data_IF_758900849176
#
_entry.id   IF_758900849176
#
_cell.length_a   1.000
_cell.length_b   1.000
_cell.length_c   1.000
_cell.angle_alpha   90.00
_cell.angle_beta   90.00
_cell.angle_gamma   90.00
#
_symmetry.space_group_name_H-M   'P 1'
#
loop_
_entity.id
_entity.type
_entity.pdbx_description
1 polymer ?
#
# COMPACT_ATOMS: atom_id res chain seq x y z
N UNK A 1 -66.63 4.59 35.59
CA UNK A 1 -66.70 6.22 35.09
C UNK A 1 -65.75 5.73 34.01
N UNK A 2 -66.57 6.90 32.77
CA UNK A 2 -66.71 6.32 31.66
C UNK A 2 -66.61 6.45 30.41
N UNK A 3 -66.39 5.68 29.40
CA UNK A 3 -67.97 5.55 27.93
C UNK A 3 -67.43 6.22 26.80
N UNK A 4 -67.37 5.87 25.64
CA UNK A 4 -67.56 6.26 24.56
C UNK A 4 -67.12 6.99 23.22
N UNK A 5 -67.23 7.33 22.28
CA UNK A 5 -67.89 6.24 20.97
C UNK A 5 -67.40 7.37 19.50
N UNK A 6 -67.85 6.54 18.96
CA UNK A 6 -67.81 6.58 17.08
C UNK A 6 -67.63 7.68 16.52
N UNK A 7 -67.05 6.89 15.44
CA UNK A 7 -67.58 7.18 13.38
C UNK A 7 -68.18 8.61 13.37
N UNK A 8 -67.78 9.15 12.50
CA UNK A 8 -68.53 9.14 11.08
C UNK A 8 -68.12 10.45 9.89
N UNK A 9 -68.01 10.05 8.75
CA UNK A 9 -68.44 9.81 7.74
C UNK A 9 -68.63 11.60 7.06
N UNK A 10 -67.99 11.36 5.44
CA UNK A 10 -68.82 12.06 4.35
C UNK A 10 -68.79 13.40 4.00
N UNK A 11 -68.12 13.53 2.67
CA UNK A 11 -68.45 14.90 1.83
C UNK A 11 -69.88 15.32 1.65
N UNK A 12 -70.34 16.44 0.94
CA UNK A 12 -69.89 16.87 -0.61
C UNK A 12 -70.01 18.16 -0.88
N UNK A 13 -69.97 18.78 -1.89
CA UNK A 13 -70.84 19.58 -2.62
C UNK A 13 -69.79 21.25 -3.20
N UNK A 14 -69.79 20.89 -4.79
CA UNK A 14 -69.41 22.23 -6.05
C UNK A 14 -70.49 23.40 -5.67
N UNK A 15 -70.21 24.81 -6.28
CA UNK A 15 -71.06 25.51 -6.80
C UNK A 15 -69.85 26.19 -7.84
N UNK A 16 -69.63 26.50 -9.18
CA UNK A 16 -70.20 26.79 -10.36
C UNK A 16 -69.87 28.46 -10.14
N UNK A 17 -69.75 29.33 -11.26
CA UNK A 17 -70.24 28.74 -12.99
C UNK A 17 -69.32 30.16 -13.98
N UNK A 18 -69.02 29.54 -15.16
CA UNK A 18 -69.67 30.13 -16.51
C UNK A 18 -68.93 31.85 -16.87
N UNK A 19 -68.19 31.59 -17.84
CA UNK A 19 -68.44 31.21 -19.32
C UNK A 19 -68.00 32.23 -20.40
N UNK A 20 -67.27 32.78 -21.28
CA UNK A 20 -67.55 33.31 -22.51
C UNK A 20 -66.18 33.56 -23.46
N UNK A 21 -65.73 33.18 -24.51
CA UNK A 21 -66.63 32.51 -26.11
C UNK A 21 -65.21 32.11 -26.81
N UNK A 22 -65.80 31.40 -27.64
CA UNK A 22 -65.10 31.34 -29.09
C UNK A 22 -64.16 32.35 -29.61
N UNK A 23 -63.39 31.64 -30.27
CA UNK A 23 -63.34 30.43 -31.58
C UNK A 23 -62.18 30.06 -32.57
N UNK A 24 -62.64 28.83 -33.37
CA UNK A 24 -61.87 29.06 -34.56
C UNK A 24 -59.72 28.23 -34.39
N UNK A 25 -59.50 27.09 -34.86
CA UNK A 25 -59.49 26.95 -35.70
C UNK A 25 -57.93 25.98 -36.47
N UNK A 26 -57.68 25.19 -36.81
CA UNK A 26 -56.24 24.63 -37.63
C UNK A 26 -55.17 25.06 -36.81
N UNK A 27 -55.11 23.37 -37.64
CA UNK A 27 -53.23 22.80 -37.82
C UNK A 27 -52.38 22.94 -36.93
N UNK A 28 -51.70 21.17 -37.11
CA UNK A 28 -50.94 20.44 -36.53
C UNK A 28 -49.74 21.37 -36.06
N UNK A 29 -49.01 21.52 -35.40
CA UNK A 29 -47.29 21.20 -35.74
C UNK A 29 -46.97 20.54 -34.50
N UNK A 30 -46.27 19.52 -34.99
CA UNK A 30 -45.48 18.70 -33.97
C UNK A 30 -44.53 19.31 -33.44
N UNK A 31 -44.74 20.30 -31.60
CA UNK A 31 -43.33 20.13 -31.07
C UNK A 31 -43.06 18.38 -30.13
N UNK A 32 -42.03 18.51 -31.23
CA UNK A 32 -40.90 17.49 -30.29
C UNK A 32 -40.67 17.94 -28.72
N UNK A 33 -40.78 16.86 -28.19
CA UNK A 33 -40.84 17.16 -26.73
C UNK A 33 -38.88 17.15 -26.41
N UNK A 34 -38.11 18.03 -26.69
CA UNK A 34 -36.74 17.64 -26.85
C UNK A 34 -36.88 17.88 -25.14
N UNK A 35 -36.34 16.14 -24.86
CA UNK A 35 -36.11 15.81 -23.61
C UNK A 35 -34.65 16.53 -23.34
N UNK A 36 -34.70 17.22 -22.46
CA UNK A 36 -32.92 17.69 -22.11
C UNK A 36 -32.58 16.48 -21.75
N UNK A 37 -31.97 15.43 -22.22
CA UNK A 37 -30.97 14.37 -22.07
C UNK A 37 -29.82 15.32 -21.33
N UNK A 38 -29.91 15.52 -20.09
CA UNK A 38 -28.51 15.69 -19.02
C UNK A 38 -27.72 14.97 -19.52
N UNK A 39 -26.90 15.01 -20.62
CA UNK A 39 -25.91 14.04 -21.20
C UNK A 39 -24.69 14.12 -19.33
N UNK A 40 -24.79 13.39 -18.55
CA UNK A 40 -24.20 13.28 -17.64
C UNK A 40 -22.58 13.06 -18.64
N UNK A 41 -21.91 13.87 -18.94
CA UNK A 41 -20.32 13.99 -19.71
C UNK A 41 -19.98 12.48 -19.18
N UNK A 42 -19.82 11.32 -19.70
CA UNK A 42 -19.17 10.32 -18.90
C UNK A 42 -17.68 10.93 -19.16
N UNK A 43 -17.30 10.80 -17.60
CA UNK A 43 -15.64 10.85 -17.63
C UNK A 43 -15.34 9.47 -18.33
N UNK A 44 -14.06 9.56 -18.59
CA UNK A 44 -13.19 8.72 -19.51
C UNK A 44 -13.10 7.78 -17.67
N UNK A 45 -13.52 6.92 -18.08
CA UNK A 45 -13.10 5.75 -16.75
C UNK A 45 -12.07 5.76 -17.16
N UNK A 46 -11.31 5.45 -15.77
CA UNK A 46 -9.66 5.66 -16.03
C UNK A 46 -9.44 4.51 -15.57
N UNK A 47 -9.12 3.48 -16.61
CA UNK A 47 -8.83 1.99 -16.43
C UNK A 47 -7.69 1.70 -15.35
N UNK A 48 -7.42 0.92 -14.90
CA UNK A 48 -7.10 0.26 -13.62
C UNK A 48 -5.43 0.43 -13.78
N UNK A 49 -4.78 0.56 -12.70
CA UNK A 49 -2.98 0.38 -12.59
C UNK A 49 -2.54 -0.65 -13.54
N UNK A 50 -2.07 -0.04 -14.75
CA UNK A 50 -1.32 -1.74 -15.22
C UNK A 50 -0.11 -1.03 -14.74
N UNK A 51 0.65 -1.96 -13.63
CA UNK A 51 1.64 -1.43 -12.43
C UNK A 51 2.74 -2.86 -13.33
N UNK A 52 4.16 -2.73 -13.43
CA UNK A 52 5.21 -3.19 -13.78
C UNK A 52 5.26 -4.55 -13.42
N UNK A 53 5.46 -5.43 -14.56
CA UNK A 53 5.92 -7.02 -13.81
C UNK A 53 4.71 -7.57 -12.25
N UNK A 54 3.68 -7.61 -13.27
CA UNK A 54 2.57 -7.36 -12.18
C UNK A 54 1.95 -6.94 -10.74
N UNK A 55 2.93 -6.04 -10.71
CA UNK A 55 3.23 -5.53 -9.46
C UNK A 55 1.62 -5.56 -8.24
N UNK A 56 1.36 -5.16 -7.46
CA UNK A 56 -0.17 -5.27 -6.86
C UNK A 56 0.18 -3.79 -6.09
N UNK A 57 -1.36 -3.44 -6.67
CA UNK A 57 -1.70 -2.38 -5.38
C UNK A 57 -2.83 -2.52 -4.72
N UNK A 58 -3.11 -2.81 -3.56
CA UNK A 58 -4.30 -4.06 -3.06
C UNK A 58 -4.64 -2.96 -1.78
N UNK A 59 -6.10 -2.37 -2.08
CA UNK A 59 -6.45 -1.46 -1.08
C UNK A 59 -7.87 -2.39 -0.13
N UNK A 60 -7.72 -2.21 1.23
CA UNK A 60 -8.73 -2.56 1.69
C UNK A 60 -9.78 -1.22 1.81
N UNK A 61 -11.07 -1.78 2.08
CA UNK A 61 -12.23 -1.00 2.49
C UNK A 61 -13.08 -1.58 2.85
N UNK A 62 -13.51 -1.05 4.31
CA UNK A 62 -14.09 -1.49 4.98
C UNK A 62 -15.50 -0.76 4.86
N UNK A 63 -16.87 -1.88 5.71
CA UNK A 63 -18.39 -1.00 5.53
C UNK A 63 -18.58 -0.30 5.80
N UNK A 64 -17.87 0.15 7.06
CA UNK A 64 -18.48 1.17 7.73
C UNK A 64 -18.00 2.57 7.64
N UNK A 65 -16.59 2.65 6.92
CA UNK A 65 -15.69 4.05 6.01
C UNK A 65 -15.50 4.24 5.42
N UNK A 66 -15.49 5.45 5.06
CA UNK A 66 -15.55 5.92 3.02
C UNK A 66 -16.24 5.75 2.16
N UNK A 67 -16.42 6.12 1.25
CA UNK A 67 -17.51 6.12 0.40
C UNK A 67 -17.11 5.37 -1.15
N UNK A 68 -17.50 4.65 -1.87
CA UNK A 68 -17.41 3.79 -3.26
C UNK A 68 -16.86 4.83 -3.74
N UNK A 69 -17.78 6.11 -4.30
CA UNK A 69 -17.02 7.35 -5.30
C UNK A 69 -15.57 7.99 -4.87
N UNK A 70 -14.98 7.70 -3.03
CA UNK A 70 -13.71 8.45 -3.04
C UNK A 70 -12.83 7.66 -3.41
N UNK A 71 -12.58 6.51 -3.94
CA UNK A 71 -11.74 5.48 -4.14
C UNK A 71 -10.79 6.11 -5.59
N UNK A 72 -9.55 6.14 -5.64
CA UNK A 72 -8.77 6.24 -6.43
C UNK A 72 -8.39 4.94 -7.48
N UNK A 73 -9.52 4.06 -8.35
CA UNK A 73 -9.42 2.88 -8.61
C UNK A 73 -8.55 2.98 -10.17
N UNK A 74 -8.32 4.10 -10.76
CA UNK A 74 -6.66 4.20 -11.50
C UNK A 74 -5.67 3.93 -11.27
N UNK A 75 -5.60 3.88 -9.64
CA UNK A 75 -4.26 3.60 -9.07
C UNK A 75 -4.44 2.51 -8.35
N UNK A 76 -4.96 1.57 -8.25
CA UNK A 76 -5.34 0.37 -7.74
C UNK A 76 -5.61 -1.26 -8.44
N UNK A 77 -5.33 -2.13 -8.47
CA UNK A 77 -5.34 -3.33 -9.33
C UNK A 77 -6.21 -4.28 -8.45
N UNK A 78 -6.02 -4.16 -6.90
CA UNK A 78 -7.36 -4.80 -5.99
C UNK A 78 -8.03 -3.86 -5.49
N UNK A 79 -9.30 -4.49 -5.03
CA UNK A 79 -9.80 -4.05 -3.65
C UNK A 79 -10.78 -5.17 -2.83
N UNK A 80 -10.04 -5.44 -1.45
CA UNK A 80 -10.72 -6.37 -0.55
C UNK A 80 -11.56 -5.32 0.08
N UNK A 81 -12.95 -5.84 -0.43
CA UNK A 81 -14.13 -5.04 0.75
C UNK A 81 -14.15 -5.75 1.87
N UNK A 82 -13.99 -4.95 2.95
CA UNK A 82 -13.81 -5.89 4.63
C UNK A 82 -15.27 -5.01 5.38
N UNK A 83 -15.50 -6.75 5.78
CA UNK A 83 -15.80 -7.39 6.52
C UNK A 83 -16.82 -7.90 6.19
N UNK A 84 -16.99 -9.53 5.69
CA UNK A 84 -18.16 -10.31 6.26
C UNK A 84 -17.38 -11.68 7.10
N UNK A 85 -18.33 -12.15 8.31
CA UNK A 85 -17.90 -12.96 9.09
C UNK A 85 -18.09 -14.69 9.05
N UNK A 86 -17.35 -15.63 9.43
CA UNK A 86 -18.16 -16.39 8.92
C UNK A 86 -18.92 -17.14 11.01
N UNK A 87 -19.96 -18.30 10.57
CA UNK A 87 -20.58 -18.43 11.78
C UNK A 87 -19.78 -20.09 12.19
N UNK A 88 -19.80 -20.43 13.49
CA UNK A 88 -19.03 -21.49 13.22
C UNK A 88 -19.18 -22.82 12.87
N UNK A 89 -20.73 -23.30 11.54
CA UNK A 89 -21.63 -23.96 11.13
C UNK A 89 -21.46 -23.92 9.66
N UNK A 90 -20.33 -22.93 9.35
CA UNK A 90 -20.30 -22.36 7.82
C UNK A 90 -21.25 -21.66 7.20
N UNK A 91 -22.11 -21.07 7.66
CA UNK A 91 -22.85 -20.28 7.35
C UNK A 91 -21.88 -18.95 7.20
N UNK A 92 -22.30 -17.57 6.73
CA UNK A 92 -21.73 -16.54 6.71
C UNK A 92 -22.52 -15.68 7.68
N UNK A 93 -22.38 -14.61 8.28
CA UNK A 93 -23.23 -13.90 8.84
C UNK A 93 -23.53 -12.38 8.00
N UNK A 94 -24.57 -11.55 8.57
CA UNK A 94 -25.27 -10.46 7.77
C UNK A 94 -24.37 -10.00 7.37
N UNK A 95 -24.02 -9.49 5.53
CA UNK A 95 -22.98 -8.79 5.35
C UNK A 95 -23.35 -6.95 5.36
N UNK A 96 -22.93 -6.40 5.94
CA UNK A 96 -22.72 -4.91 6.02
C UNK A 96 -22.44 -4.34 4.71
N UNK A 97 -23.68 -3.35 4.45
CA UNK A 97 -23.54 -1.96 3.47
C UNK A 97 -23.47 -2.74 2.46
N UNK A 98 -24.20 -3.93 2.16
CA UNK A 98 -23.89 -4.20 0.47
C UNK A 98 -24.38 -3.32 -0.51
N UNK A 99 -25.21 -1.84 -0.17
CA UNK A 99 -25.06 -1.37 -1.47
C UNK A 99 -23.59 -0.47 -1.78
N UNK A 100 -22.89 -0.24 -0.53
CA UNK A 100 -21.61 -0.11 -0.87
C UNK A 100 -20.54 -0.95 -1.93
N UNK A 101 -20.84 -2.25 -1.11
CA UNK A 101 -20.21 -3.73 -2.03
C UNK A 101 -20.53 -3.51 -3.27
N UNK A 102 -22.08 -3.27 -3.75
CA UNK A 102 -22.24 -3.45 -4.81
C UNK A 102 -21.53 -2.17 -5.67
N UNK A 103 -21.54 -0.55 -5.42
CA UNK A 103 -20.89 0.07 -5.96
C UNK A 103 -19.69 0.40 -6.28
N UNK A 104 -18.49 -0.37 -5.27
CA UNK A 104 -17.24 -0.77 -5.44
C UNK A 104 -16.90 -1.71 -6.89
N UNK A 105 -18.02 -3.19 -6.52
CA UNK A 105 -18.03 -3.72 -7.91
C UNK A 105 -17.87 -3.02 -8.85
N UNK A 106 -19.37 -2.56 -9.17
CA UNK A 106 -19.48 -1.63 -10.49
C UNK A 106 -18.23 -0.72 -11.16
N UNK A 107 -17.96 0.05 -10.29
CA UNK A 107 -16.97 1.04 -10.00
C UNK A 107 -15.55 0.23 -10.43
N UNK A 108 -15.46 -0.38 -9.80
CA UNK A 108 -13.52 -1.37 -9.95
C UNK A 108 -14.34 -1.97 -11.34
N UNK A 109 -15.09 -2.58 -11.59
CA UNK A 109 -14.78 -3.56 -12.78
C UNK A 109 -15.06 -2.42 -14.27
N UNK A 110 -15.72 -1.33 -13.94
CA UNK A 110 -15.85 -0.10 -15.04
C UNK A 110 -14.21 0.81 -15.08
N UNK A 111 -13.52 0.19 -14.31
CA UNK A 111 -12.15 0.83 -13.94
C UNK A 111 -11.19 -0.05 -14.02
N UNK A 112 -11.77 -1.59 -14.39
CA UNK A 112 -10.99 -2.71 -14.68
C UNK A 112 -9.75 -3.44 -13.51
N UNK A 113 -10.17 -3.28 -12.46
CA UNK A 113 -9.77 -3.12 -10.70
C UNK A 113 -10.57 -4.52 -10.48
N UNK A 114 -10.00 -5.53 -9.59
CA UNK A 114 -10.65 -6.43 -9.22
C UNK A 114 -11.01 -6.39 -7.99
N UNK A 115 -12.36 -7.09 -7.48
CA UNK A 115 -12.66 -6.65 -6.22
C UNK A 115 -13.06 -7.84 -5.55
N UNK A 116 -12.51 -8.17 -4.47
CA UNK A 116 -12.49 -9.62 -3.57
C UNK A 116 -13.53 -9.14 -2.16
N UNK A 117 -14.41 -10.32 -1.61
CA UNK A 117 -14.83 -10.12 -0.14
C UNK A 117 -13.63 -10.55 0.73
N UNK A 118 -13.63 -9.69 1.38
CA UNK A 118 -12.57 -10.17 2.82
C UNK A 118 -13.46 -10.62 3.84
N UNK A 119 -13.31 -11.48 4.45
CA UNK A 119 -13.81 -12.75 5.53
C UNK A 119 -12.82 -12.30 6.70
N UNK A 120 -13.25 -12.38 7.96
CA UNK A 120 -12.80 -12.04 8.86
C UNK A 120 -12.41 -10.88 9.59
N UNK A 121 -11.26 -10.40 10.00
CA UNK A 121 -10.60 -9.36 10.58
C UNK A 121 -10.26 -9.70 12.08
N UNK A 122 -9.78 -8.75 12.58
CA UNK A 122 -9.60 -8.46 13.71
C UNK A 122 -10.61 -9.16 14.80
N UNK A 123 -11.80 -8.60 14.43
CA UNK A 123 -13.16 -8.81 15.28
C UNK A 123 -12.74 -9.27 16.95
N UNK A 124 -11.87 -8.26 18.16
CA UNK A 124 -11.74 -8.08 19.19
C UNK A 124 -10.51 -9.25 19.31
N UNK A 125 -9.75 -9.82 18.55
CA UNK A 125 -9.52 -11.43 18.94
C UNK A 125 -10.26 -12.18 18.62
N UNK A 126 -11.38 -12.50 18.68
CA UNK A 126 -12.21 -13.63 18.37
C UNK A 126 -12.53 -14.08 17.04
N UNK A 127 -11.98 -15.51 16.99
CA UNK A 127 -12.23 -15.94 16.07
C UNK A 127 -12.47 -17.27 15.97
N UNK A 128 -13.33 -17.82 17.31
CA UNK A 128 -14.20 -18.72 17.22
C UNK A 128 -15.28 -19.59 16.14
N UNK A 129 -15.27 -18.72 15.28
CA UNK A 129 -16.27 -18.76 14.33
C UNK A 129 -15.13 -19.40 13.23
N UNK A 130 -14.29 -18.84 12.79
CA UNK A 130 -12.91 -19.44 12.01
C UNK A 130 -13.18 -20.82 12.69
N UNK A 131 -12.74 -21.09 13.94
CA UNK A 131 -11.70 -22.22 14.47
C UNK A 131 -13.64 -23.17 14.61
N UNK A 132 -14.65 -22.94 14.65
CA UNK A 132 -15.30 -23.97 15.24
C UNK A 132 -16.03 -24.25 13.33
N UNK A 133 -15.63 -23.52 12.31
CA UNK A 133 -15.86 -23.98 10.77
C UNK A 133 -15.10 -24.60 10.25
N UNK A 134 -14.03 -23.93 10.55
CA UNK A 134 -12.48 -24.85 10.08
C UNK A 134 -12.14 -26.21 10.63
N UNK A 135 -12.74 -26.64 11.94
CA UNK A 135 -12.49 -27.74 12.43
C UNK A 135 -13.26 -29.01 12.25
N UNK A 136 -14.54 -28.30 11.38
CA UNK A 136 -15.35 -29.63 10.72
C UNK A 136 -15.71 -29.27 9.49
N UNK A 137 -15.96 -30.76 8.60
CA UNK A 137 -15.64 -30.92 7.35
C UNK A 137 -16.82 -30.71 6.60
N UNK A 138 -17.70 -30.75 7.38
CA UNK A 138 -18.76 -30.20 6.41
C UNK A 138 -19.53 -28.66 6.78
N UNK A 139 -18.58 -28.24 7.84
CA UNK A 139 -19.33 -26.94 7.95
C UNK A 139 -18.12 -26.33 7.19
N UNK A 140 -16.81 -26.50 6.53
CA UNK A 140 -15.60 -26.68 5.67
C UNK A 140 -16.50 -26.07 4.29
N UNK A 141 -17.46 -27.39 4.14
CA UNK A 141 -17.71 -27.24 2.52
C UNK A 141 -19.31 -26.45 3.02
N UNK A 142 -19.97 -26.26 3.81
CA UNK A 142 -20.38 -25.64 3.57
C UNK A 142 -20.32 -24.00 3.49
N UNK A 143 -19.34 -23.50 4.16
CA UNK A 143 -18.69 -22.22 3.98
C UNK A 143 -18.18 -21.61 2.91
N UNK A 144 -17.57 -22.61 2.10
CA UNK A 144 -17.28 -22.89 0.79
C UNK A 144 -17.83 -22.84 -0.13
N UNK A 145 -18.97 -23.20 0.16
CA UNK A 145 -20.49 -23.15 -1.10
C UNK A 145 -21.29 -21.70 -0.87
N UNK A 146 -21.28 -21.18 0.30
CA UNK A 146 -21.69 -19.90 0.99
C UNK A 146 -20.67 -18.66 0.41
N UNK A 147 -19.36 -19.21 0.40
CA UNK A 147 -18.46 -18.24 -0.25
C UNK A 147 -18.81 -18.07 -2.22
N UNK A 148 -18.47 -19.25 -2.51
CA UNK A 148 -19.07 -19.39 -3.91
C UNK A 148 -20.15 -18.98 -4.36
N UNK A 149 -21.28 -18.67 -3.35
CA UNK A 149 -22.77 -18.48 -3.49
C UNK A 149 -22.77 -16.44 -3.66
N UNK A 150 -22.15 -16.00 -2.39
CA UNK A 150 -21.48 -14.69 -2.41
C UNK A 150 -20.60 -13.96 -3.29
N UNK A 151 -19.77 -15.00 -3.81
CA UNK A 151 -19.04 -14.19 -4.52
C UNK A 151 -19.78 -14.01 -6.19
N UNK A 152 -20.58 -15.25 -6.37
CA UNK A 152 -21.45 -15.16 -7.85
C UNK A 152 -22.70 -13.63 -7.77
N UNK A 153 -23.07 -13.99 -5.98
CA UNK A 153 -24.27 -13.05 -6.15
C UNK A 153 -23.60 -11.36 -6.44
N UNK A 154 -22.68 -11.30 -6.43
CA UNK A 154 -22.01 -9.72 -5.67
C UNK A 154 -21.52 -9.94 -6.85
N UNK A 155 -21.30 -10.75 -8.18
CA UNK A 155 -19.65 -10.50 -8.80
C UNK A 155 -18.45 -10.52 -8.70
N UNK A 156 -17.67 -11.02 -7.62
CA UNK A 156 -16.70 -10.84 -7.26
C UNK A 156 -15.28 -11.35 -8.14
N UNK A 157 -14.33 -10.93 -7.66
CA UNK A 157 -13.57 -11.50 -8.64
C UNK A 157 -12.40 -12.31 -7.85
N UNK A 158 -13.01 -12.47 -6.21
CA UNK A 158 -12.35 -13.39 -5.62
C UNK A 158 -12.47 -13.41 -3.85
N UNK A 159 -11.99 -14.09 -3.19
CA UNK A 159 -12.28 -14.38 -1.78
C UNK A 159 -10.94 -13.74 -0.56
N UNK A 160 -11.09 -12.57 -0.09
CA UNK A 160 -9.61 -12.70 0.85
C UNK A 160 -9.90 -13.53 2.28
N UNK A 161 -8.98 -14.24 2.69
CA UNK A 161 -9.06 -14.81 4.59
C UNK A 161 -8.56 -14.05 4.90
N UNK A 162 -8.81 -13.12 5.96
CA UNK A 162 -8.13 -12.89 6.94
C UNK A 162 -8.81 -13.19 8.12
N UNK A 163 -8.45 -14.60 8.98
CA UNK A 163 -7.83 -15.01 10.07
C UNK A 163 -7.00 -14.65 10.99
N UNK A 164 -7.22 -13.87 11.92
CA UNK A 164 -6.90 -13.13 12.97
C UNK A 164 -7.12 -14.08 14.36
N UNK A 165 -6.21 -15.42 14.49
CA UNK A 165 -5.08 -15.82 13.80
C UNK A 165 -5.66 -17.40 13.80
N UNK A 166 -4.80 -17.81 12.75
CA UNK A 166 -4.97 -19.39 13.10
C UNK A 166 -4.17 -20.21 14.02
N UNK A 167 -3.78 -20.73 15.00
CA UNK A 167 -2.88 -20.97 16.04
C UNK A 167 -2.05 -22.37 15.56
N UNK A 168 -0.33 -22.20 15.42
CA UNK A 168 0.09 -23.46 15.31
C UNK A 168 -0.63 -24.91 16.16
N UNK A 169 -0.62 -25.81 14.92
CA UNK A 169 -1.19 -27.29 15.38
C UNK A 169 -2.35 -27.16 14.32
N UNK A 170 -3.37 -27.94 15.79
CA UNK A 170 -4.62 -28.30 15.00
C UNK A 170 -5.23 -26.86 14.11
N UNK A 171 -5.76 -26.02 14.83
CA UNK A 171 -6.10 -25.01 14.17
C UNK A 171 -5.30 -24.66 12.48
N UNK A 172 -3.78 -24.50 12.56
CA UNK A 172 -3.45 -24.22 11.80
C UNK A 172 -3.44 -25.29 10.06
N UNK A 173 -3.91 -27.09 10.90
CA UNK A 173 -4.08 -28.16 10.10
C UNK A 173 -5.56 -27.66 9.60
N UNK A 174 -6.43 -27.70 10.42
CA UNK A 174 -8.13 -26.47 9.91
C UNK A 174 -7.61 -25.78 9.03
N UNK A 175 -6.92 -24.71 9.22
CA UNK A 175 -6.45 -23.70 8.27
C UNK A 175 -6.13 -24.12 6.64
N UNK A 176 -5.21 -24.76 6.57
CA UNK A 176 -4.77 -25.64 5.48
C UNK A 176 -5.95 -26.10 4.52
N UNK A 177 -7.00 -27.19 5.61
CA UNK A 177 -7.53 -28.06 4.61
C UNK A 177 -8.82 -26.84 4.28
N UNK A 178 -8.67 -25.79 4.63
CA UNK A 178 -9.97 -25.05 3.96
C UNK A 178 -9.35 -24.42 3.03
N UNK A 179 -7.87 -23.82 2.85
CA UNK A 179 -7.70 -23.05 2.00
C UNK A 179 -7.33 -23.73 1.20
N UNK A 180 -7.00 -25.35 1.35
CA UNK A 180 -7.16 -26.44 -0.33
C UNK A 180 -8.27 -26.08 -0.53
N UNK A 181 -9.34 -26.08 0.03
CA UNK A 181 -10.58 -26.43 -0.32
C UNK A 181 -11.57 -24.62 -1.77
N UNK A 182 -11.09 -23.85 -0.34
CA UNK A 182 -11.05 -22.87 -1.25
C UNK A 182 -10.61 -22.60 -2.32
N UNK A 183 -9.10 -22.84 -2.16
CA UNK A 183 -8.65 -22.74 -3.53
C UNK A 183 -8.86 -23.74 -4.81
N UNK A 184 -9.50 -24.72 -5.09
CA UNK A 184 -10.01 -25.66 -5.57
C UNK A 184 -11.33 -24.84 -5.77
N UNK A 185 -12.26 -24.56 -4.99
CA UNK A 185 -13.73 -24.06 -5.65
C UNK A 185 -13.16 -22.77 -6.19
N UNK A 186 -12.23 -21.53 -6.05
CA UNK A 186 -12.07 -20.53 -6.52
C UNK A 186 -11.47 -20.52 -7.82
N UNK A 187 -10.41 -21.16 -8.09
CA UNK A 187 -9.46 -21.42 -9.11
C UNK A 187 -10.39 -22.39 -10.28
N UNK A 188 -10.88 -23.31 -9.79
CA UNK A 188 -11.62 -23.61 -10.85
C UNK A 188 -12.91 -22.71 -11.73
N UNK A 189 -13.36 -21.85 -11.45
CA UNK A 189 -14.05 -20.50 -11.55
C UNK A 189 -13.57 -19.29 -11.87
N UNK A 190 -12.04 -19.78 -12.08
CA UNK A 190 -11.31 -18.37 -12.73
C UNK A 190 -11.44 -17.09 -11.40
N UNK A 191 -11.43 -17.33 -10.54
CA UNK A 191 -11.98 -16.22 -8.88
C UNK A 191 -10.46 -16.47 -8.42
N UNK A 192 -9.75 -15.72 -7.92
CA UNK A 192 -9.11 -15.98 -6.62
C UNK A 192 -9.06 -15.78 -5.38
N UNK A 193 -8.05 -16.39 -4.91
CA UNK A 193 -8.08 -16.75 -3.51
C UNK A 193 -6.61 -16.31 -2.55
N UNK A 194 -6.70 -15.05 -1.87
CA UNK A 194 -5.86 -14.39 -1.28
C UNK A 194 -5.75 -14.82 0.71
N UNK A 195 -5.19 -13.96 1.23
CA UNK A 195 -5.36 -14.03 2.37
C UNK A 195 -3.99 -12.97 3.27
N UNK A 196 -4.92 -12.49 4.15
CA UNK A 196 -4.30 -11.46 5.37
C UNK A 196 -3.41 -12.00 6.60
N UNK A 197 -1.94 -11.83 6.39
CA UNK A 197 -1.19 -12.97 7.49
C UNK A 197 -0.56 -12.26 8.39
N UNK A 198 -0.37 -12.45 9.60
CA UNK A 198 0.80 -11.83 10.70
C UNK A 198 2.06 -11.36 9.67
N UNK A 199 2.44 -10.08 10.78
CA UNK A 199 3.64 -9.84 10.24
C UNK A 199 5.03 -10.62 10.06
N UNK A 200 5.40 -11.62 11.29
CA UNK A 200 6.26 -12.84 11.55
C UNK A 200 6.12 -13.12 12.90
N UNK A 201 6.89 -14.21 13.32
CA UNK A 201 6.91 -15.07 14.50
C UNK A 201 6.13 -15.88 15.00
N UNK A 202 5.56 -16.46 15.87
CA UNK A 202 5.47 -17.68 15.94
C UNK A 202 3.89 -17.96 15.66
N UNK A 203 2.92 -17.10 15.33
CA UNK A 203 1.96 -17.21 15.00
C UNK A 203 1.83 -17.85 13.81
N UNK A 204 2.51 -17.12 13.49
CA UNK A 204 2.82 -17.19 11.40
C UNK A 204 2.85 -18.55 11.27
N UNK A 205 2.98 -19.31 11.86
CA UNK A 205 3.10 -21.21 11.79
C UNK A 205 1.69 -21.62 11.87
N UNK A 206 0.90 -20.97 12.33
CA UNK A 206 -0.35 -21.45 11.86
C UNK A 206 -1.23 -21.56 10.30
N UNK A 207 0.14 -20.87 9.83
CA UNK A 207 -0.42 -21.11 8.41
C UNK A 207 1.44 -21.16 7.44
N UNK A 208 0.54 -22.74 7.27
CA UNK A 208 1.40 -24.02 6.70
C UNK A 208 2.15 -23.62 5.35
N UNK A 209 3.64 -23.76 4.67
CA UNK A 209 3.78 -23.47 3.41
C UNK A 209 3.38 -24.47 2.48
N UNK A 210 2.16 -25.45 2.74
CA UNK A 210 1.29 -26.03 1.68
C UNK A 210 0.51 -24.90 0.99
N UNK A 211 0.10 -23.98 1.88
CA UNK A 211 -0.98 -22.62 1.86
C UNK A 211 -0.18 -21.72 0.87
N UNK A 212 0.91 -21.80 0.37
CA UNK A 212 1.42 -21.03 -0.75
C UNK A 212 1.21 -21.45 -1.49
N UNK A 213 0.71 -22.72 -2.08
CA UNK A 213 0.54 -23.48 -3.41
C UNK A 213 -1.23 -23.30 -3.77
N UNK A 214 -1.79 -22.74 -2.40
CA UNK A 214 -3.08 -22.66 -2.65
C UNK A 214 -3.67 -21.34 -3.43
N UNK A 215 -3.02 -20.12 -2.48
CA UNK A 215 -3.27 -18.62 -2.37
C UNK A 215 -2.59 -18.18 -4.02
N UNK A 216 -3.15 -17.50 -4.54
CA UNK A 216 -2.73 -16.16 -5.45
C UNK A 216 -1.33 -15.29 -4.85
N UNK A 217 -1.69 -14.88 -3.33
CA UNK A 217 -0.89 -14.46 -2.74
C UNK A 217 -1.23 -13.88 -1.50
N UNK A 218 -0.16 -13.91 -0.34
CA UNK A 218 -0.50 -13.27 0.64
C UNK A 218 0.14 -11.42 1.07
N UNK A 219 -1.09 -10.94 1.89
CA UNK A 219 -1.32 -9.94 2.06
C UNK A 219 -0.46 -9.68 3.92
N UNK A 220 0.69 -9.28 3.37
CA UNK A 220 1.54 -9.60 4.72
C UNK A 220 1.48 -8.14 5.72
N UNK A 221 0.54 -8.58 7.09
CA UNK A 221 -0.14 -7.19 8.20
C UNK A 221 1.46 -6.64 8.59
N UNK A 222 2.37 -6.05 8.02
CA UNK A 222 3.38 -5.18 8.14
C UNK A 222 3.24 -4.36 8.95
N UNK A 223 2.29 -4.18 9.95
CA UNK A 223 2.07 -3.28 11.12
C UNK A 223 1.45 -3.36 12.00
N UNK A 224 1.02 -2.63 13.10
CA UNK A 224 0.97 -2.98 14.42
C UNK A 224 1.80 -4.30 15.30
N UNK A 225 2.83 -3.87 14.56
CA UNK A 225 4.21 -3.85 15.42
C UNK A 225 4.91 -3.26 15.25
N UNK A 226 6.65 -3.87 15.59
CA UNK A 226 7.77 -2.89 15.34
C UNK A 226 7.80 -1.77 16.26
N UNK A 227 9.23 -1.20 16.63
CA UNK A 227 9.22 0.09 17.23
C UNK A 227 9.79 1.20 16.46
N UNK A 228 9.25 1.97 16.37
CA UNK A 228 7.83 2.79 16.16
C UNK A 228 6.77 1.28 15.34
N UNK A 229 5.83 1.64 15.51
CA UNK A 229 4.53 0.69 14.86
C UNK A 229 5.23 1.17 13.11
N UNK A 230 4.95 0.04 12.52
CA UNK A 230 5.50 -0.03 11.10
C UNK A 230 6.73 0.53 10.43
N UNK A 231 8.03 0.49 11.46
CA UNK A 231 8.96 1.18 10.83
C UNK A 231 9.26 0.34 9.63
N UNK A 232 10.04 1.00 8.94
CA UNK A 232 10.63 0.54 7.63
C UNK A 232 11.54 -0.68 7.43
N UNK A 233 12.63 -1.03 8.15
CA UNK A 233 13.11 -1.83 9.09
C UNK A 233 12.69 -3.38 8.95
N UNK A 234 11.14 -3.05 10.02
CA UNK A 234 10.79 -4.67 10.51
C UNK A 234 9.84 -4.63 9.44
N UNK A 235 9.24 -4.13 8.77
CA UNK A 235 8.34 -4.28 7.27
C UNK A 235 8.86 -4.63 6.69
N UNK A 236 10.34 -4.52 6.33
CA UNK A 236 11.17 -5.19 5.38
C UNK A 236 11.30 -6.71 5.74
N UNK A 237 11.55 -6.71 7.19
CA UNK A 237 11.68 -8.54 8.01
C UNK A 237 10.69 -8.60 7.87
N UNK A 238 9.91 -8.85 8.22
CA UNK A 238 8.22 -9.21 8.23
C UNK A 238 8.51 -9.95 6.34
N UNK A 239 8.08 -9.00 6.07
CA UNK A 239 7.99 -10.07 4.13
C UNK A 239 9.30 -10.85 3.79
N UNK A 240 10.69 -10.53 4.29
CA UNK A 240 11.31 -11.19 4.13
C UNK A 240 11.70 -13.17 4.94
N UNK A 241 10.61 -12.57 6.26
CA UNK A 241 10.79 -14.00 6.91
C UNK A 241 9.27 -14.38 5.88
N UNK A 242 8.30 -14.23 5.64
CA UNK A 242 7.61 -15.18 4.78
C UNK A 242 8.61 -15.72 3.62
N UNK A 243 9.07 -15.23 3.05
CA UNK A 243 9.66 -15.63 1.35
C UNK A 243 10.77 -16.51 2.23
N UNK A 244 11.72 -16.23 3.19
CA UNK A 244 12.36 -17.69 4.19
C UNK A 244 11.70 -18.60 4.58
N UNK A 245 10.13 -18.70 4.44
CA UNK A 245 9.53 -19.63 4.67
C UNK A 245 9.19 -20.41 3.37
N UNK A 246 9.53 -19.67 1.90
CA UNK A 246 9.52 -20.66 1.04
C UNK A 246 7.98 -19.93 0.04
N UNK A 247 7.75 -18.63 0.51
CA UNK A 247 7.00 -17.66 -0.08
C UNK A 247 7.53 -17.16 -1.15
N UNK A 248 6.91 -17.07 -2.74
CA UNK A 248 7.76 -16.78 -3.75
C UNK A 248 7.25 -15.03 -3.83
N UNK A 249 8.91 -14.57 -3.92
CA UNK A 249 8.31 -13.18 -4.36
C UNK A 249 7.35 -12.31 -4.33
N UNK A 250 6.73 -12.89 -5.91
CA UNK A 250 5.51 -12.45 -6.44
C UNK A 250 4.25 -12.80 -6.09
N UNK A 251 4.31 -14.01 -4.46
CA UNK A 251 3.09 -14.03 -3.83
C UNK A 251 3.37 -13.32 -2.49
N UNK A 252 4.40 -12.37 -2.43
CA UNK A 252 4.32 -11.58 -1.27
C UNK A 252 4.00 -10.36 -1.29
N UNK A 253 3.18 -9.70 -0.66
CA UNK A 253 2.21 -8.68 -0.92
C UNK A 253 2.71 -7.52 0.56
N UNK A 254 3.13 -6.93 0.75
CA UNK A 254 3.73 -5.74 1.84
C UNK A 254 2.85 -4.70 2.07
N UNK A 255 2.43 -4.68 3.54
CA UNK A 255 0.84 -4.39 4.32
C UNK A 255 1.66 -2.96 4.75
N UNK A 256 0.78 -1.94 4.62
CA UNK A 256 1.09 -0.54 4.86
C UNK A 256 0.16 0.02 5.52
N UNK A 257 0.40 1.01 7.11
CA UNK A 257 -0.41 1.13 7.33
C UNK A 257 -1.30 2.43 7.23
N UNK A 258 -2.71 2.77 6.79
CA UNK A 258 -3.06 4.77 6.42
C UNK A 258 -3.12 4.85 7.86
N UNK A 259 -2.99 4.55 9.04
CA UNK A 259 -3.27 5.20 10.20
C UNK A 259 -2.08 5.06 11.38
N UNK A 260 -2.62 5.88 12.41
CA UNK A 260 -1.34 5.84 13.58
C UNK A 260 -1.35 5.07 14.90
N UNK A 261 0.00 4.40 15.43
CA UNK A 261 -0.33 3.97 17.06
C UNK A 261 0.28 5.13 18.07
N UNK A 262 -0.23 5.36 18.99
CA UNK A 262 -0.88 4.41 19.59
C UNK A 262 -2.74 4.72 19.77
N UNK A 263 -2.77 5.81 18.94
CA UNK A 263 -4.39 6.37 19.13
C UNK A 263 -5.14 5.70 17.97
N UNK A 264 -5.19 5.50 16.84
CA UNK A 264 -5.85 4.81 15.73
C UNK A 264 -5.69 6.42 14.92
N UNK A 265 -5.18 7.61 14.75
CA UNK A 265 -5.77 8.85 14.17
C UNK A 265 -5.34 8.57 12.75
N UNK A 266 -6.56 8.47 11.49
CA UNK A 266 -6.15 8.14 10.32
C UNK A 266 -5.01 9.32 9.89
N UNK A 267 -4.38 8.80 8.74
CA UNK A 267 -3.56 10.01 8.12
C UNK A 267 -3.69 11.15 7.08
N UNK A 268 -4.83 11.18 6.93
CA UNK A 268 -5.85 11.99 6.77
C UNK A 268 -6.02 13.53 7.68
N UNK A 269 -6.39 12.36 8.91
CA UNK A 269 -6.38 13.51 10.06
C UNK A 269 -5.27 14.32 10.51
N UNK A 270 -4.17 13.31 10.58
CA UNK A 270 -3.02 13.48 10.65
C UNK A 270 -2.43 14.63 10.08
N UNK A 271 -2.39 14.65 8.57
CA UNK A 271 -2.09 15.68 7.67
C UNK A 271 -3.14 16.66 7.81
N UNK A 272 -4.57 16.61 7.97
CA UNK A 272 -4.85 17.69 8.27
C UNK A 272 -5.34 18.89 9.64
N UNK A 273 -4.21 18.06 10.50
CA UNK A 273 -3.91 18.81 11.52
C UNK A 273 -2.90 19.81 11.41
N UNK A 274 -1.74 18.96 10.44
CA UNK A 274 -0.22 20.40 10.36
C UNK A 274 0.27 18.93 8.94
N UNK A 275 -0.35 20.04 7.47
CA UNK A 275 0.26 19.46 6.26
C UNK A 275 1.86 18.73 6.38
N UNK A 276 2.60 19.25 7.46
CA UNK A 276 3.61 18.71 7.50
C UNK A 276 3.92 17.34 8.02
N UNK A 277 2.88 16.77 8.47
CA UNK A 277 2.62 15.38 8.96
C UNK A 277 2.34 14.14 7.58
N UNK A 278 2.22 15.19 6.57
CA UNK A 278 2.47 14.47 5.28
C UNK A 278 3.67 13.64 4.63
N UNK A 279 4.72 13.93 5.57
CA UNK A 279 6.46 13.93 5.42
C UNK A 279 7.08 13.59 6.62
N UNK A 280 6.45 13.31 7.75
CA UNK A 280 6.80 12.60 9.35
C UNK A 280 6.45 10.89 9.58
N UNK A 281 7.01 10.46 10.03
CA UNK A 281 6.74 9.37 10.48
C UNK A 281 5.96 9.19 12.00
N UNK A 282 6.22 10.16 12.48
CA UNK A 282 5.90 10.62 13.84
C UNK A 282 5.32 11.84 14.24
N UNK A 283 4.00 12.37 15.17
CA UNK A 283 3.89 13.70 15.47
C UNK A 283 3.35 13.38 17.01
N UNK A 284 3.27 14.36 17.86
CA UNK A 284 2.58 14.48 18.98
C UNK A 284 1.35 15.15 18.74
N UNK A 285 0.25 14.83 19.11
CA UNK A 285 -1.16 14.82 19.65
C UNK A 285 -1.53 14.85 21.01
N UNK A 286 -1.92 15.59 21.36
CA UNK A 286 -2.61 15.70 22.29
C UNK A 286 -1.88 14.95 23.57
N UNK A 287 -0.39 15.26 23.85
CA UNK A 287 0.60 14.90 24.40
C UNK A 287 1.27 13.35 24.57
N UNK A 288 0.34 12.52 23.05
CA UNK A 288 0.86 11.13 22.81
C UNK A 288 1.63 11.46 21.44
N UNK A 289 2.89 10.82 21.34
CA UNK A 289 3.68 10.77 20.45
C UNK A 289 2.98 9.35 19.27
N UNK A 290 2.23 9.84 18.18
CA UNK A 290 1.44 8.76 17.49
C UNK A 290 2.22 8.67 16.00
N UNK A 291 2.67 7.40 15.96
CA UNK A 291 3.62 6.69 14.47
C UNK A 291 2.86 6.25 13.57
N UNK A 292 2.97 6.18 12.66
CA UNK A 292 2.38 6.15 11.33
C UNK A 292 3.55 6.21 9.93
N UNK A 293 3.18 5.90 8.73
CA UNK A 293 4.25 6.29 7.71
C UNK A 293 3.46 7.00 7.18
N UNK A 294 4.71 8.40 6.88
CA UNK A 294 4.37 9.10 6.10
C UNK A 294 4.58 8.60 4.51
N UNK A 295 4.52 10.08 3.42
CA UNK A 295 4.97 10.26 2.20
C UNK A 295 6.04 9.10 1.91
N UNK A 296 6.82 9.55 2.43
CA UNK A 296 8.62 9.15 2.20
C UNK A 296 8.57 7.73 2.45
N UNK A 297 8.48 7.53 3.45
CA UNK A 297 8.47 5.71 4.18
C UNK A 297 7.69 4.94 3.20
N UNK A 298 6.45 5.82 3.06
CA UNK A 298 5.61 4.88 2.18
C UNK A 298 6.37 4.35 0.89
N UNK A 299 6.71 5.31 0.25
CA UNK A 299 8.16 5.15 -1.37
C UNK A 299 8.80 4.48 -0.85
N UNK A 300 9.65 4.33 0.10
CA UNK A 300 10.72 3.48 0.22
C UNK A 300 10.11 2.33 0.05
N UNK A 301 8.93 2.42 1.35
CA UNK A 301 8.50 0.57 1.55
C UNK A 301 8.09 -0.04 -0.29
N UNK A 302 7.68 0.92 -1.28
CA UNK A 302 7.13 0.57 -2.78
C UNK A 302 8.36 0.12 -3.23
N UNK A 303 9.24 1.17 -3.21
CA UNK A 303 10.57 0.78 -4.05
C UNK A 303 11.16 -0.34 -3.78
N UNK A 304 11.22 -0.85 -2.24
CA UNK A 304 11.55 -2.02 -2.14
C UNK A 304 10.69 -3.30 -2.66
N UNK A 305 9.67 -3.25 -2.27
CA UNK A 305 8.61 -4.05 -2.77
C UNK A 305 8.64 -4.50 -4.17
N UNK A 306 8.50 -3.05 -5.40
CA UNK A 306 8.96 -3.76 -6.40
C UNK A 306 10.32 -4.26 -7.09
N UNK A 307 10.78 -3.67 -6.01
CA UNK A 307 12.65 -4.77 -6.22
C UNK A 307 12.36 -6.27 -5.89
N UNK A 308 11.67 -6.44 -4.56
CA UNK A 308 12.04 -7.51 -3.75
C UNK A 308 10.77 -8.50 -4.01
N UNK A 309 9.34 -7.60 -3.94
CA UNK A 309 8.28 -8.21 -3.25
C UNK A 309 7.07 -8.24 -4.32
N UNK A 310 6.08 -8.69 -4.52
CA UNK A 310 4.82 -8.81 -5.40
C UNK A 310 3.81 -8.08 -6.25
N UNK A 311 3.91 -7.12 -4.39
CA UNK A 311 2.71 -5.54 -4.42
C UNK A 311 2.92 -5.18 -3.30
N UNK A 312 2.33 -3.83 -2.84
CA UNK A 312 1.85 -2.96 -1.64
C UNK A 312 0.09 -3.31 -1.21
N UNK A 313 0.27 -3.91 0.00
CA UNK A 313 -1.27 -3.73 0.42
C UNK A 313 -1.48 -2.34 1.26
N UNK A 314 -2.99 -1.94 1.51
CA UNK A 314 -2.65 -0.91 2.53
C UNK A 314 -4.22 -1.34 3.40
N UNK A 315 -3.80 -0.97 4.39
CA UNK A 315 -5.12 -0.73 5.73
C UNK A 315 -4.95 0.56 6.35
N UNK A 316 -6.36 1.56 6.01
CA UNK A 316 -6.96 1.11 4.72
C UNK A 316 -7.57 2.08 3.96
N UNK A 317 -7.77 2.55 3.23
CA UNK A 317 -8.70 3.07 1.84
C UNK A 317 -8.99 4.15 2.03
N UNK A 318 -10.29 4.64 3.34
CA UNK A 318 -10.75 5.41 3.66
C UNK A 318 -10.28 6.22 4.69
N UNK A 319 -8.91 6.17 5.08
CA UNK A 319 -7.98 6.75 5.98
C UNK A 319 -6.73 7.75 5.48
N UNK A 320 -6.90 7.72 4.05
CA UNK A 320 -5.73 8.02 3.05
C UNK A 320 -6.45 9.68 3.38
N UNK A 321 -5.12 10.57 3.03
CA UNK A 321 -5.21 12.35 3.00
C UNK A 321 -5.58 12.01 1.22
N UNK A 322 -5.88 13.39 0.81
CA UNK A 322 -6.44 13.45 -0.83
C UNK A 322 -5.75 14.52 -1.65
N UNK A 323 -5.43 14.19 -3.17
CA UNK A 323 -4.47 15.03 -3.78
C UNK A 323 -2.61 14.84 -3.88
N UNK A 324 -2.10 15.60 -3.47
CA UNK A 324 -0.76 15.58 -3.34
C UNK A 324 -0.23 14.60 -2.10
N UNK A 325 -1.43 14.43 -1.19
CA UNK A 325 -0.64 13.97 0.15
C UNK A 325 -1.04 12.30 0.16
N UNK A 326 -1.90 12.19 -0.63
CA UNK A 326 -1.96 10.75 -0.99
C UNK A 326 -1.11 9.76 -1.29
N UNK A 327 -1.37 8.62 0.14
CA UNK A 327 -0.79 7.63 -0.54
C UNK A 327 -0.80 6.49 -0.73
N UNK A 328 -2.02 6.74 -1.36
CA UNK A 328 -2.58 5.36 -2.59
C UNK A 328 -1.58 6.22 -3.65
N UNK A 329 -1.72 7.76 -3.86
CA UNK A 329 -1.38 8.13 -4.72
C UNK A 329 0.88 7.94 -4.69
N UNK A 330 1.21 8.10 -3.80
CA UNK A 330 2.47 7.66 -3.24
C UNK A 330 2.75 6.38 -3.80
N UNK A 331 2.01 5.01 -3.47
CA UNK A 331 2.35 3.61 -3.77
C UNK A 331 2.66 4.12 -5.75
N UNK A 332 1.15 4.29 -6.33
CA UNK A 332 1.16 4.33 -7.93
C UNK A 332 2.01 5.51 -8.27
N UNK A 333 2.62 6.00 -8.76
CA UNK A 333 3.81 7.34 -8.71
C UNK A 333 4.92 6.36 -8.67
N UNK A 334 5.54 6.03 -7.23
CA UNK A 334 6.32 5.30 -7.16
C UNK A 334 6.69 3.44 -8.48
N UNK A 335 5.67 3.19 -8.49
CA UNK A 335 4.98 2.24 -8.75
C UNK A 335 4.94 2.06 -10.69
N UNK A 336 4.76 3.78 -10.91
CA UNK A 336 5.06 3.31 -12.35
C UNK A 336 6.05 4.35 -13.07
N UNK A 337 6.89 4.70 -11.85
CA UNK A 337 8.30 5.55 -12.31
C UNK A 337 7.12 7.05 -12.74
N UNK A 338 6.24 7.37 -12.77
CA UNK A 338 5.82 8.88 -12.94
C UNK A 338 6.12 9.78 -11.75
N UNK A 339 6.92 10.61 -12.56
CA UNK A 339 7.26 11.84 -12.38
C UNK A 339 6.02 12.55 -12.10
N UNK A 340 5.49 12.51 -10.38
CA UNK A 340 4.91 13.70 -9.83
C UNK A 340 6.12 14.28 -9.17
N UNK A 341 6.44 15.96 -10.08
CA UNK A 341 7.28 16.39 -9.59
C UNK A 341 6.94 16.71 -8.16
N UNK A 342 7.99 16.87 -6.61
CA UNK A 342 7.91 16.86 -5.76
C UNK A 342 6.67 18.33 -5.55
N UNK A 343 5.35 18.46 -4.46
CA UNK A 343 5.48 19.68 -3.79
C UNK A 343 6.53 20.79 -4.04
N UNK A 344 7.04 21.89 -4.21
CA UNK A 344 8.17 22.62 -4.52
C UNK A 344 8.47 22.82 -3.27
N UNK A 345 8.20 22.01 -2.20
CA UNK A 345 9.62 22.50 -1.23
C UNK A 345 9.29 21.03 -0.30
N UNK A 346 10.91 20.66 -0.44
CA UNK A 346 11.20 19.43 0.13
C UNK A 346 11.34 19.31 1.38
N UNK A 347 10.46 18.29 2.37
CA UNK A 347 11.36 18.21 3.59
C UNK A 347 12.75 17.30 3.15
N UNK A 348 13.53 18.62 4.29
CA UNK A 348 15.00 18.28 3.80
C UNK A 348 15.55 16.89 4.51
N UNK A 349 16.29 16.41 3.05
CA UNK A 349 17.52 14.92 3.35
C UNK A 349 18.35 16.20 4.17
N UNK A 350 18.96 15.63 5.19
CA UNK A 350 20.40 16.28 6.30
C UNK A 350 21.14 16.13 4.82
N UNK A 351 21.83 17.48 4.95
CA UNK A 351 22.59 18.55 3.88
C UNK A 351 24.34 18.80 4.59
N UNK A 352 25.33 18.47 3.95
CA UNK A 352 26.45 18.42 4.33
C UNK A 352 27.73 17.93 4.12
N UNK A 353 29.10 17.64 4.76
CA UNK A 353 29.93 16.80 4.37
C UNK A 353 29.52 15.37 4.67
N UNK A 354 30.14 14.13 4.07
CA UNK A 354 30.11 13.02 4.27
C UNK A 354 31.54 13.05 4.92
N UNK A 355 32.01 12.75 5.93
CA UNK A 355 33.44 12.17 6.17
C UNK A 355 33.70 10.94 6.41
N UNK A 356 34.81 10.65 5.95
CA UNK A 356 35.22 9.30 6.69
C UNK A 356 36.81 8.71 6.51
N UNK A 357 37.70 7.99 6.23
CA UNK A 357 38.95 7.85 6.34
C UNK A 357 39.93 9.24 6.28
N UNK A 358 40.67 9.31 7.58
CA UNK A 358 41.45 10.45 8.04
C UNK A 358 40.76 11.68 7.92
N UNK A 359 39.33 11.83 8.30
CA UNK A 359 38.85 13.07 8.60
C UNK A 359 38.26 13.11 7.11
N UNK A 360 38.61 13.14 5.85
CA UNK A 360 38.60 13.48 4.58
C UNK A 360 37.08 13.78 4.29
N UNK A 361 36.60 14.05 3.37
CA UNK A 361 35.36 14.24 3.00
C UNK A 361 34.88 13.54 1.60
N UNK A 362 33.94 13.00 1.07
CA UNK A 362 33.20 12.27 -0.18
C UNK A 362 33.24 13.72 -1.19
N UNK A 363 33.59 13.55 -2.22
CA UNK A 363 33.82 14.25 -3.11
C UNK A 363 33.47 14.16 -4.57
N UNK A 364 32.78 15.02 -5.52
CA UNK A 364 33.03 15.19 -7.14
C UNK A 364 33.63 15.45 -7.92
N UNK A 365 34.51 14.47 -8.08
CA UNK A 365 36.04 14.97 -8.95
C UNK A 365 36.02 16.20 -9.58
N UNK A 366 36.51 17.17 -9.30
CA UNK A 366 36.95 18.20 -10.35
C UNK A 366 35.27 18.97 -10.20
N UNK A 367 34.43 19.07 -9.44
CA UNK A 367 32.42 19.28 -9.06
C UNK A 367 32.22 18.71 -10.26
N UNK A 368 32.42 18.09 -11.34
CA UNK A 368 31.86 17.70 -12.52
C UNK A 368 30.61 17.18 -12.51
N UNK A 369 29.83 18.18 -13.11
CA UNK A 369 28.50 17.41 -13.10
C UNK A 369 28.01 15.99 -14.05
N UNK A 370 28.59 16.35 -15.23
CA UNK A 370 28.90 14.53 -16.14
C UNK A 370 28.49 13.98 -15.47
N UNK A 371 27.22 12.98 -15.86
CA UNK A 371 27.60 11.43 -15.60
C UNK A 371 28.71 10.66 -15.87
N UNK A 372 29.15 10.14 -14.82
CA UNK A 372 30.61 8.97 -15.18
C UNK A 372 31.43 10.18 -14.42
N UNK A 373 31.04 11.31 -13.71
CA UNK A 373 32.16 11.94 -12.81
C UNK A 373 32.47 11.06 -11.75
N UNK A 374 33.42 11.11 -11.05
CA UNK A 374 34.40 10.01 -10.02
C UNK A 374 33.96 10.44 -8.92
N UNK A 375 33.51 9.55 -8.26
CA UNK A 375 33.39 9.81 -6.64
C UNK A 375 34.52 9.84 -5.70
N UNK A 376 35.40 10.61 -5.12
CA UNK A 376 36.50 10.34 -4.44
C UNK A 376 36.48 10.53 -2.95
N UNK A 377 37.68 10.12 -2.26
CA UNK A 377 37.99 11.19 -1.15
C UNK A 377 39.34 11.84 -1.28
N UNK A 378 38.79 13.60 -0.87
CA UNK A 378 39.78 14.55 -1.52
C UNK A 378 39.39 15.54 0.15
N UNK A 379 40.63 15.86 1.00
CA UNK A 379 40.42 17.21 2.01
C UNK A 379 39.33 17.85 2.24
N UNK A 380 38.78 18.18 2.86
CA UNK A 380 37.59 19.21 3.42
C UNK A 380 37.83 20.31 3.03
N UNK A 381 37.60 20.75 1.26
CA UNK A 381 37.58 22.17 1.23
C UNK A 381 36.03 22.88 1.35
N UNK A 382 35.23 22.72 1.57
CA UNK A 382 33.93 23.46 1.34
C UNK A 382 33.07 23.74 0.69
N UNK A 383 33.54 23.42 -0.68
CA UNK A 383 32.63 22.96 -2.32
C UNK A 383 31.85 22.55 -2.18
N UNK A 384 30.50 22.99 -3.34
CA UNK A 384 29.57 22.17 -3.55
C UNK A 384 29.59 20.91 -3.85
N UNK A 385 30.93 20.18 -4.74
CA UNK A 385 31.70 18.67 -4.89
C UNK A 385 31.48 18.07 -3.41
N UNK A 386 31.47 18.55 -2.09
CA UNK A 386 31.70 17.54 -0.82
C UNK A 386 29.88 18.07 -0.48
N UNK A 387 29.62 18.88 -0.64
CA UNK A 387 28.24 18.96 -0.11
C UNK A 387 26.69 17.80 -0.59
N UNK A 388 26.68 17.01 0.01
CA UNK A 388 25.32 15.86 -0.14
C UNK A 388 24.78 15.81 0.81
N UNK A 389 23.22 15.66 0.05
CA UNK A 389 22.15 15.48 0.54
C UNK A 389 22.06 14.23 0.75
N UNK A 390 21.87 13.82 2.17
CA UNK A 390 21.33 11.94 2.63
C UNK A 390 20.23 12.36 2.62
N UNK A 391 19.03 12.35 1.44
CA UNK A 391 17.42 11.95 0.95
C UNK A 391 17.25 10.82 1.98
N UNK A 392 15.49 11.01 2.20
CA UNK A 392 14.97 9.88 3.12
C UNK A 392 14.36 8.78 1.56
N UNK A 393 14.94 8.81 0.73
CA UNK A 393 14.71 7.65 -0.27
C UNK A 393 16.00 6.43 0.11
N UNK A 394 17.00 7.24 0.64
CA UNK A 394 17.98 6.21 0.76
C UNK A 394 19.37 7.15 -0.18
N UNK A 395 19.14 7.59 -1.33
CA UNK A 395 20.01 8.08 -2.31
C UNK A 395 21.21 9.31 -1.45
N UNK A 396 22.45 9.57 -2.07
CA UNK A 396 23.09 10.22 -1.70
C UNK A 396 23.46 11.18 -2.54
N UNK A 397 23.29 12.57 -2.50
CA UNK A 397 23.05 13.22 -3.85
C UNK A 397 24.51 14.66 -3.52
N UNK A 398 24.86 15.11 -4.78
CA UNK A 398 25.20 15.79 -5.32
C UNK A 398 25.53 16.71 -6.20
N UNK A 399 25.88 18.04 -6.55
CA UNK A 399 25.38 18.72 -7.40
C UNK A 399 24.05 18.04 -8.63
N UNK A 400 22.96 17.91 -7.94
CA UNK A 400 22.00 17.47 -8.57
C UNK A 400 21.60 16.16 -8.95
N UNK A 401 22.68 15.42 -9.09
CA UNK A 401 22.78 13.62 -8.74
C UNK A 401 23.39 12.79 -8.01
N UNK A 402 23.08 11.93 -8.33
CA UNK A 402 22.86 10.51 -7.15
C UNK A 402 23.76 10.01 -7.49
N UNK A 403 24.94 9.22 -5.91
CA UNK A 403 25.95 8.82 -5.75
C UNK A 403 25.70 7.02 -6.28
N UNK A 404 26.50 6.75 -7.37
CA UNK A 404 26.12 5.20 -8.51
C UNK A 404 27.16 4.76 -8.21
N UNK A 405 26.73 3.42 -8.12
CA UNK A 405 27.83 2.15 -8.84
C UNK A 405 28.07 1.65 -9.81
N UNK A 406 28.26 1.79 -10.22
CA UNK A 406 28.72 2.11 -11.80
C UNK A 406 28.39 0.86 -12.53
N UNK A 407 27.20 1.42 -13.43
CA UNK A 407 26.85 0.08 -13.95
C UNK A 407 25.99 -0.88 -13.53
N UNK A 408 25.52 -0.81 -12.45
CA UNK A 408 24.92 -1.37 -11.05
C UNK A 408 25.80 -2.97 -10.85
N UNK A 409 26.91 -2.44 -11.30
CA UNK A 409 28.09 -3.83 -10.87
C UNK A 409 27.83 -4.49 -9.32
N UNK A 410 28.07 -5.26 -9.29
CA UNK A 410 28.04 -6.41 -7.99
C UNK A 410 29.36 -6.90 -7.30
N UNK A 411 30.25 -6.52 -7.99
CA UNK A 411 31.59 -7.04 -7.76
C UNK A 411 32.42 -6.20 -6.52
N UNK A 412 33.57 -6.89 -6.14
CA UNK A 412 34.39 -5.80 -4.83
C UNK A 412 35.16 -4.86 -5.58
N UNK A 413 35.61 -3.78 -6.09
CA UNK A 413 36.41 -2.91 -6.87
C UNK A 413 35.46 -2.25 -7.88
N UNK A 414 34.32 -2.40 -8.14
CA UNK A 414 33.34 -1.58 -8.73
C UNK A 414 33.45 0.05 -8.24
N UNK A 415 33.49 0.79 -9.25
CA UNK A 415 33.53 2.13 -8.69
C UNK A 415 32.60 2.96 -8.54
N UNK A 416 32.75 4.08 -7.72
CA UNK A 416 31.42 4.80 -7.39
C UNK A 416 31.64 6.32 -8.58
N UNK A 417 30.30 6.41 -9.22
CA UNK A 417 30.27 7.22 -10.12
C UNK A 417 29.10 8.81 -9.79
N UNK A 418 29.20 9.64 -10.17
CA UNK A 418 27.95 10.59 -10.53
C UNK A 418 27.43 10.01 -11.09
N UNK A 419 26.13 10.00 -11.37
CA UNK A 419 25.04 9.61 -12.40
C UNK A 419 23.58 10.75 -11.65
N UNK A 420 23.03 10.19 -13.29
CA UNK A 420 21.55 11.27 -13.25
C UNK A 420 20.96 10.22 -12.19
N UNK A 421 19.87 10.60 -11.10
CA UNK A 421 18.72 9.74 -10.37
C UNK A 421 17.94 9.27 -11.18
N UNK A 422 17.89 7.77 -11.26
CA UNK A 422 17.40 7.09 -12.39
C UNK A 422 16.35 5.68 -11.47
N UNK A 423 16.39 5.83 -9.90
CA UNK A 423 15.40 4.95 -9.13
C UNK A 423 16.21 3.35 -9.14
N UNK A 424 17.35 3.42 -10.00
CA UNK A 424 17.97 1.60 -9.44
C UNK A 424 18.33 1.82 -8.19
N UNK A 425 18.43 0.30 -7.85
CA UNK A 425 19.51 0.07 -6.68
C UNK A 425 20.23 0.32 -6.65
N UNK A 426 21.19 0.38 -7.29
CA UNK A 426 22.93 1.14 -7.70
C UNK A 426 22.52 2.52 -6.89
N UNK A 427 21.85 2.84 -6.95
CA UNK A 427 22.09 5.06 -6.32
C UNK A 427 21.45 4.82 -4.95
N UNK A 428 20.92 3.54 -4.19
CA UNK A 428 20.21 3.32 -2.97
C UNK A 428 21.75 3.42 -1.75
N UNK A 429 21.95 3.56 -0.80
CA UNK A 429 22.56 3.83 0.45
C UNK A 429 22.00 3.70 2.06
N UNK A 430 22.91 2.31 2.46
CA UNK A 430 21.60 2.12 3.61
C UNK A 430 22.71 2.20 5.16
N UNK A 431 22.65 3.36 5.31
CA UNK A 431 23.41 3.52 6.90
C UNK A 431 23.26 2.32 7.65
N UNK A 432 24.13 1.92 8.09
CA UNK A 432 24.44 0.53 9.31
C UNK A 432 24.83 1.55 10.65
N UNK A 433 24.83 0.62 11.57
CA UNK A 433 25.09 0.82 13.12
C UNK A 433 26.11 0.86 13.47
N UNK A 434 26.97 0.30 12.56
CA UNK A 434 28.51 0.08 12.47
C UNK A 434 29.31 1.28 11.95
N UNK A 435 28.40 1.93 11.54
CA UNK A 435 29.11 3.05 10.51
C UNK A 435 29.50 2.53 8.90
N UNK A 436 29.06 1.87 8.30
CA UNK A 436 29.18 1.61 7.27
C UNK A 436 27.52 2.01 5.93
N UNK A 437 28.01 2.37 5.02
CA UNK A 437 26.87 2.27 4.01
C UNK A 437 26.58 1.15 3.23
N UNK A 438 25.44 0.19 3.39
CA UNK A 438 25.56 -0.69 2.46
C UNK A 438 24.62 -0.22 0.93
N UNK A 439 25.35 -0.65 0.12
CA UNK A 439 24.27 -0.56 -1.42
C UNK A 439 23.64 -1.94 -1.28
N UNK A 440 22.10 -2.14 -1.22
CA UNK A 440 21.55 -2.90 -1.01
C UNK A 440 21.25 -3.69 -2.42
N UNK A 441 21.40 -3.29 -3.65
CA UNK A 441 21.71 -3.97 -4.94
C UNK A 441 22.59 -4.96 -5.27
N UNK A 442 23.98 -4.62 -4.49
CA UNK A 442 25.18 -5.55 -4.74
C UNK A 442 25.22 -6.24 -2.94
N UNK A 443 24.78 -5.70 -1.71
CA UNK A 443 24.80 -6.17 -1.01
C UNK A 443 26.17 -5.76 0.09
N UNK A 444 27.32 -5.15 -0.54
CA UNK A 444 28.52 -4.38 -0.49
C UNK A 444 28.53 -3.27 0.44
N UNK A 445 29.83 -2.67 0.59
CA UNK A 445 29.90 -1.08 1.75
C UNK A 445 30.62 -0.32 0.77
N UNK A 446 30.24 0.84 0.85
CA UNK A 446 30.73 2.18 0.00
C UNK A 446 32.50 1.76 0.84
N UNK A 447 33.26 1.98 0.09
CA UNK A 447 34.74 1.95 0.26
C UNK A 447 35.72 2.79 -0.29
N UNK A 448 36.50 3.27 0.81
CA UNK A 448 38.06 3.76 0.11
C UNK A 448 38.96 2.96 -0.65
N UNK A 449 39.28 3.12 -1.57
CA UNK A 449 40.00 1.34 -2.74
C UNK A 449 41.05 2.30 -1.88
N UNK A 450 41.78 0.68 -1.40
CA UNK A 450 43.63 0.60 -1.08
C UNK A 450 43.59 1.03 0.77
N UNK A 451 42.32 1.48 0.76
CA UNK A 451 42.56 2.09 2.24
C UNK A 451 43.36 3.86 1.89
N UNK A 452 43.95 3.65 0.90
CA UNK A 452 44.44 5.54 0.62
C UNK A 452 43.68 6.52 1.33
N UNK A 453 44.61 7.38 1.89
CA UNK A 453 44.08 8.32 2.22
C UNK A 453 44.70 9.37 1.41
N UNK A 454 44.85 9.19 0.23
CA UNK A 454 45.72 10.54 -0.81
C UNK A 454 44.47 11.28 -1.12
N UNK A 455 44.51 12.63 -1.72
CA UNK A 455 43.53 12.94 -2.03
C UNK A 455 43.42 12.43 -3.41
N UNK A 456 41.63 12.41 -4.11
CA UNK A 456 41.70 11.30 -5.10
C UNK A 456 41.47 10.41 -5.33
N UNK A 457 41.66 9.18 -4.13
CA UNK A 457 41.27 8.27 -3.87
C UNK A 457 40.19 7.59 -4.04
N UNK A 458 40.03 7.11 -5.15
CA UNK A 458 38.55 6.85 -5.67
C UNK A 458 37.65 5.65 -4.77
N UNK A 459 36.15 6.30 -4.75
CA UNK A 459 35.55 5.35 -3.96
C UNK A 459 35.26 4.03 -4.73
N UNK A 460 34.77 2.82 -4.31
CA UNK A 460 34.09 1.65 -4.69
C UNK A 460 33.04 1.04 -3.67
N UNK A 461 32.95 -0.08 -4.53
CA UNK A 461 32.45 -0.88 -3.28
C UNK A 461 32.99 -2.29 -3.32
N UNK A 462 33.08 -2.22 -1.63
CA UNK A 462 34.08 -3.61 -0.96
C UNK A 462 32.77 -4.82 -0.23
N UNK A 463 33.11 -5.75 0.07
CA UNK A 463 32.75 -6.56 1.15
C UNK A 463 32.59 -6.29 2.39
N UNK A 464 31.46 -5.90 3.22
CA UNK A 464 31.42 -5.09 4.50
C UNK A 464 32.25 -5.71 5.23
N UNK A 465 33.47 -5.47 5.85
CA UNK A 465 33.92 -5.44 6.89
C UNK A 465 34.47 -4.44 8.47
N UNK A 466 33.33 -3.36 8.00
CA UNK A 466 33.42 -2.25 8.97
C UNK A 466 35.04 -1.63 9.31
N UNK A 467 35.90 -1.70 8.03
CA UNK A 467 37.18 -1.07 8.48
C UNK A 467 37.11 0.23 8.25
N UNK A 468 38.18 1.39 8.76
CA UNK A 468 38.51 2.72 8.40
C UNK A 468 38.23 3.31 7.00
N UNK A 469 38.41 2.49 6.48
CA UNK A 469 38.18 2.96 4.88
C UNK A 469 36.45 2.76 4.73
N UNK A 470 35.85 2.04 5.76
CA UNK A 470 34.68 1.71 4.87
C UNK A 470 33.27 2.75 6.05
N UNK A 471 33.75 2.81 6.87
CA UNK A 471 33.33 3.96 7.94
C UNK A 471 32.95 5.18 7.73
N UNK A 472 31.68 5.97 7.91
CA UNK A 472 30.95 7.02 7.51
C UNK A 472 30.32 7.47 8.04
N UNK A 473 30.86 9.53 8.41
CA UNK A 473 29.89 10.08 9.01
C UNK A 473 29.07 10.97 8.15
N UNK A 474 28.05 10.64 8.11
CA UNK A 474 27.00 11.28 7.62
C UNK A 474 26.41 12.75 8.11
N UNK A 475 26.28 13.75 7.09
CA UNK A 475 25.88 15.49 8.09
C UNK A 475 25.13 15.45 8.98
#
# INVERSE_FOLDING_TARGET
>A
MPSHSESGTARPGRHRARRSALAAGALAVATAAVGAVVALASQPSADAAVLPNGFKSVGYMPSWAGSATAIQYSKLTHINYAFILPNSNGSLQGLDNPSKLQQIVSLGHAAGVKVSIAVGGWNDGNDSGFEGMAGNATARTAFVNNIVNLVNQYNLDGVDIDWEYPDPGTSGNNYTALMSQLSTAMHSRGKLLTAAVVSEGGTANGVQPAVFGYVDWLNIMAYDGGSPHANYDWAINSVNFWKGRGLPASKAVLGVPFYSRPNYYTFADLVARDPANANRDCTTVNGSNECYNGLPTIRRKTQWAMANAGGIMNWELSQDATGANSLVSAIYTTATGGTTQPPTTPPTGRTGRITGLAGKCVDVAAASTANGAAIQLYTCNGTNAQNWTVATDGTLRALGKCMDVTSAGTANGTKIQLWDCNGTGAQVWQSQSDGTLRNPASSKCLDVTDNSSADGARLQIWDCFAGANQRWTLP
#
